data_IF_696774862778
#
_entry.id   IF_696774862778
#
_cell.length_a   1.000
_cell.length_b   1.000
_cell.length_c   1.000
_cell.angle_alpha   90.00
_cell.angle_beta   90.00
_cell.angle_gamma   90.00
#
_symmetry.space_group_name_H-M   'P 1'
#
loop_
_entity.id
_entity.type
_entity.pdbx_description
1 polymer ?
#
# COMPACT_ATOMS: atom_id res chain seq x y z
N UNK A 1 -6.72 6.93 0.00
CA UNK A 1 -7.05 6.56 1.15
C UNK A 1 -8.61 5.94 1.38
N UNK A 2 -9.02 6.94 0.66
CA UNK A 2 -10.52 6.20 0.07
C UNK A 2 -11.24 5.43 -0.70
N UNK A 3 -10.05 5.16 -1.84
CA UNK A 3 -9.89 4.07 -2.96
C UNK A 3 -9.66 2.56 -1.67
N UNK A 4 -8.68 2.52 -1.07
CA UNK A 4 -8.59 0.80 -0.05
C UNK A 4 -9.42 0.98 0.58
N UNK A 5 -10.27 1.63 1.52
CA UNK A 5 -11.26 1.29 2.54
C UNK A 5 -12.83 1.22 1.56
N UNK A 6 -12.63 1.58 0.58
CA UNK A 6 -14.00 1.48 -0.48
C UNK A 6 -14.04 0.10 -1.19
N UNK A 7 -12.44 -0.38 -1.49
CA UNK A 7 -12.23 -1.67 -2.36
C UNK A 7 -12.42 -2.96 -0.84
N UNK A 8 -11.83 -2.40 0.78
CA UNK A 8 -12.13 -3.42 1.18
C UNK A 8 -13.56 -3.87 1.96
N UNK A 9 -14.24 -2.65 1.91
CA UNK A 9 -16.12 -2.65 1.69
C UNK A 9 -16.46 -3.76 1.19
N UNK A 10 -16.34 -3.52 -0.39
CA UNK A 10 -16.81 -4.33 -1.51
C UNK A 10 -16.01 -6.19 -1.09
N UNK A 11 -14.91 -6.23 -1.04
CA UNK A 11 -14.20 -7.53 -1.06
C UNK A 11 -14.87 -8.24 0.41
N UNK A 12 -14.88 -7.41 1.35
CA UNK A 12 -15.88 -7.63 2.70
C UNK A 12 -17.49 -8.64 2.51
N UNK A 13 -18.16 -7.97 1.75
CA UNK A 13 -19.45 -7.80 1.20
C UNK A 13 -19.54 -9.00 1.01
N UNK A 14 -18.66 -9.81 -0.34
CA UNK A 14 -18.59 -10.75 -0.55
C UNK A 14 -17.51 -11.93 -0.43
N UNK A 15 -17.28 -11.68 1.10
CA UNK A 15 -16.31 -12.37 1.77
C UNK A 15 -15.17 -12.88 1.23
N UNK A 16 -14.62 -12.41 0.37
CA UNK A 16 -13.45 -12.37 -0.50
C UNK A 16 -11.81 -12.16 0.19
N UNK A 17 -12.01 -11.93 1.31
CA UNK A 17 -11.53 -11.23 2.98
C UNK A 17 -11.12 -12.17 3.43
N UNK A 18 -9.27 -13.09 3.78
CA UNK A 18 -9.17 -13.93 4.14
C UNK A 18 -8.46 -13.54 5.54
N UNK A 19 -8.95 -14.18 6.92
CA UNK A 19 -7.87 -13.94 8.15
C UNK A 19 -6.42 -13.60 7.74
N UNK A 20 -6.00 -14.90 7.01
CA UNK A 20 -4.90 -15.03 6.73
C UNK A 20 -4.27 -14.31 5.92
N UNK A 21 -3.75 -13.46 6.73
CA UNK A 21 -3.01 -12.47 5.88
C UNK A 21 -1.94 -12.72 4.94
N UNK A 22 -1.64 -13.38 4.70
CA UNK A 22 -1.08 -14.34 3.46
C UNK A 22 -1.28 -14.37 1.98
N UNK A 23 -2.16 -13.28 1.22
CA UNK A 23 -2.03 -13.47 -0.05
C UNK A 23 -0.22 -13.31 -0.46
N UNK A 24 0.09 -14.03 -0.96
CA UNK A 24 0.78 -13.74 -2.05
C UNK A 24 0.91 -13.02 -2.97
N UNK A 25 1.35 -11.92 -3.11
CA UNK A 25 1.70 -10.38 -4.01
C UNK A 25 2.60 -10.92 -4.68
N UNK A 26 2.59 -10.68 -6.29
CA UNK A 26 3.14 -10.43 -7.62
C UNK A 26 4.14 -10.69 -7.29
N UNK A 27 5.19 -11.56 -7.73
CA UNK A 27 6.75 -11.63 -7.53
C UNK A 27 7.80 -10.11 -7.82
N UNK A 28 7.15 -9.33 -9.07
CA UNK A 28 7.61 -8.44 -9.58
C UNK A 28 7.13 -6.85 -8.39
N UNK A 29 6.63 -7.17 -7.63
CA UNK A 29 6.02 -5.63 -7.08
C UNK A 29 6.82 -6.62 -5.50
N UNK A 30 6.72 -7.39 -4.79
CA UNK A 30 7.73 -7.95 -3.93
C UNK A 30 9.54 -7.49 -4.11
N UNK A 31 9.75 -7.59 -5.46
CA UNK A 31 11.23 -7.17 -5.60
C UNK A 31 11.40 -5.54 -5.78
N UNK A 32 10.42 -4.72 -6.19
CA UNK A 32 10.23 -3.62 -5.76
C UNK A 32 10.45 -2.71 -4.23
N UNK A 33 9.13 -3.89 -3.79
CA UNK A 33 9.07 -3.99 -1.84
C UNK A 33 10.45 -4.27 -1.31
N UNK A 34 11.56 -4.97 -2.01
CA UNK A 34 12.73 -5.70 -0.95
C UNK A 34 13.56 -4.19 -0.96
N UNK A 35 13.68 -3.52 -2.68
CA UNK A 35 14.51 -2.42 -2.68
C UNK A 35 14.18 -1.20 -1.67
N UNK A 36 12.70 -0.94 -1.49
CA UNK A 36 12.11 0.20 -0.74
C UNK A 36 12.17 -0.35 0.66
N UNK A 37 12.06 -1.41 1.31
CA UNK A 37 12.59 -1.76 2.72
C UNK A 37 13.90 -1.65 2.95
N UNK A 38 14.88 -2.33 1.98
CA UNK A 38 16.37 -1.67 2.09
C UNK A 38 16.74 -0.14 2.20
N UNK A 39 15.80 0.67 1.61
CA UNK A 39 16.14 2.13 1.57
C UNK A 39 15.55 2.53 2.47
N UNK A 40 14.20 1.59 3.47
CA UNK A 40 14.23 2.58 4.49
C UNK A 40 14.69 2.05 5.81
N UNK A 41 15.38 1.13 5.82
CA UNK A 41 16.31 0.87 6.89
C UNK A 41 17.47 1.45 7.07
N UNK A 42 18.21 1.76 5.98
CA UNK A 42 19.00 2.97 5.68
C UNK A 42 18.54 4.57 6.01
N UNK A 43 17.48 4.80 6.13
CA UNK A 43 16.54 6.26 6.21
C UNK A 43 16.62 6.14 7.93
N UNK A 44 16.52 4.41 8.36
CA UNK A 44 16.27 4.37 10.36
C UNK A 44 17.41 4.34 11.15
N UNK A 45 18.51 4.30 10.22
CA UNK A 45 19.61 3.90 10.74
C UNK A 45 20.45 5.51 10.57
N UNK A 46 20.52 6.25 9.53
CA UNK A 46 20.50 7.30 9.17
C UNK A 46 19.59 9.00 8.99
N UNK A 47 18.33 9.01 9.44
CA UNK A 47 17.64 9.59 9.68
C UNK A 47 17.63 11.07 8.70
N UNK A 48 17.15 11.67 8.18
CA UNK A 48 17.31 13.30 7.54
C UNK A 48 16.04 13.65 6.96
N UNK A 49 15.10 14.39 7.29
CA UNK A 49 14.09 15.54 7.18
C UNK A 49 14.06 15.07 5.34
N UNK A 50 14.75 15.16 4.90
CA UNK A 50 14.84 15.61 3.28
C UNK A 50 14.72 14.04 2.44
N UNK A 51 15.46 13.35 3.36
CA UNK A 51 15.30 11.48 2.99
C UNK A 51 14.04 10.84 3.29
N UNK A 52 13.49 11.53 4.50
CA UNK A 52 12.15 11.27 4.93
C UNK A 52 10.91 11.79 4.23
N UNK A 53 11.11 12.90 3.12
CA UNK A 53 10.26 13.34 2.70
C UNK A 53 10.36 13.02 1.30
N UNK A 54 11.03 12.37 0.59
CA UNK A 54 11.91 11.74 -0.32
C UNK A 54 10.83 10.26 -0.66
N UNK A 55 11.07 9.77 0.57
CA UNK A 55 10.71 8.47 1.05
C UNK A 55 9.06 8.13 1.11
N UNK A 56 8.93 9.65 2.06
CA UNK A 56 7.18 9.46 1.49
C UNK A 56 6.79 9.55 0.14
N UNK A 57 7.11 10.43 -0.22
CA UNK A 57 6.73 10.56 -1.48
C UNK A 57 6.86 9.53 -2.86
N UNK A 58 7.96 8.79 -2.79
CA UNK A 58 8.34 7.60 -3.53
C UNK A 58 6.90 6.62 -3.08
N UNK A 59 6.84 6.77 -1.84
CA UNK A 59 5.71 5.42 -1.26
C UNK A 59 4.23 5.97 -2.00
N UNK A 60 3.86 6.93 -1.69
CA UNK A 60 2.56 7.38 -1.93
C UNK A 60 2.44 7.93 -2.98
N UNK A 61 3.58 8.37 -4.31
CA UNK A 61 3.20 8.20 -5.43
C UNK A 61 3.06 6.76 -5.70
N UNK A 62 3.61 5.68 -5.59
CA UNK A 62 2.99 4.39 -5.50
C UNK A 62 1.68 3.90 -5.52
N UNK A 63 1.19 4.13 -4.42
CA UNK A 63 -0.31 4.22 -4.26
C UNK A 63 -1.28 5.08 -4.94
N UNK A 64 -0.54 6.31 -5.34
CA UNK A 64 -1.66 7.25 -6.42
C UNK A 64 -1.72 6.16 -7.84
N UNK A 65 -0.26 5.46 -8.23
CA UNK A 65 -0.64 4.55 -9.23
C UNK A 65 -1.38 3.39 -9.19
N UNK A 66 -1.42 3.00 -8.46
CA UNK A 66 -2.15 1.62 -8.03
C UNK A 66 -3.64 2.22 -7.97
N UNK A 67 -4.11 2.98 -7.38
CA UNK A 67 -5.05 3.41 -7.71
C UNK A 67 -5.45 3.79 -8.83
N UNK A 68 -4.53 4.48 -9.71
CA UNK A 68 -5.19 4.77 -10.90
C UNK A 68 -5.86 3.76 -11.93
N UNK A 69 -4.78 2.64 -11.63
CA UNK A 69 -5.10 1.19 -12.20
C UNK A 69 -6.22 0.55 -11.66
N UNK A 70 -6.67 0.66 -10.81
CA UNK A 70 -8.25 0.27 -10.52
C UNK A 70 -9.17 1.20 -10.92
N UNK A 71 -9.18 2.39 -11.48
CA UNK A 71 -9.92 3.55 -10.80
C UNK A 71 -11.16 2.86 -12.34
N UNK A 72 -10.89 2.86 -13.81
CA UNK A 72 -11.88 2.41 -14.41
C UNK A 72 -12.83 1.64 -13.60
N UNK A 73 -12.45 0.57 -12.83
CA UNK A 73 -13.42 -0.49 -12.11
C UNK A 73 -14.17 -0.38 -11.61
N UNK A 74 -13.53 0.96 -9.95
CA UNK A 74 -14.57 1.76 -9.55
C UNK A 74 -15.75 2.37 -9.71
N UNK A 75 -15.66 2.90 -11.27
CA UNK A 75 -16.12 4.00 -11.63
C UNK A 75 -17.20 3.15 -12.78
N UNK A 76 -16.76 2.45 -13.04
CA UNK A 76 -17.81 1.82 -14.42
C UNK A 76 -18.39 0.34 -13.98
N UNK A 77 -17.39 -0.01 -13.20
CA UNK A 77 -18.17 -1.04 -12.57
C UNK A 77 -18.93 -1.53 -11.62
N UNK A 78 -20.19 -1.89 -12.31
CA UNK A 78 -21.26 -2.65 -10.83
C UNK A 78 -21.02 -3.56 -10.17
N UNK A 79 -20.82 -3.83 -9.26
CA UNK A 79 -20.46 -5.05 -7.92
C UNK A 79 -21.03 -6.42 -8.33
N UNK A 80 -22.29 -6.51 -9.18
CA UNK A 80 -23.19 -7.53 -9.87
C UNK A 80 -22.51 -7.96 -11.06
N UNK A 81 -21.51 -7.31 -11.68
CA UNK A 81 -21.15 -7.55 -13.23
C UNK A 81 -20.17 -7.99 -13.06
N UNK A 82 -19.58 -7.64 -12.50
CA UNK A 82 -17.61 -7.76 -11.97
C UNK A 82 -17.05 -9.41 -11.64
N UNK A 83 -16.57 -9.57 -13.04
CA UNK A 83 -16.14 -10.69 -13.84
C UNK A 83 -14.87 -10.86 -12.32
N UNK A 84 -14.68 -12.50 -12.10
CA UNK A 84 -13.83 -13.02 -11.23
C UNK A 84 -12.18 -12.61 -11.28
N UNK A 85 -12.16 -11.93 -12.87
CA UNK A 85 -10.60 -11.43 -12.71
C UNK A 85 -10.59 -9.89 -12.19
N UNK A 86 -12.10 -9.04 -12.50
CA UNK A 86 -11.87 -7.89 -11.87
C UNK A 86 -11.70 -7.86 -10.40
N UNK A 87 -12.29 -9.16 -9.71
CA UNK A 87 -12.34 -9.27 -8.44
C UNK A 87 -11.28 -9.37 -7.50
N UNK A 88 -10.08 -10.37 -8.79
CA UNK A 88 -8.95 -10.37 -8.18
C UNK A 88 -7.74 -9.42 -8.20
N UNK A 89 -8.07 -8.58 -9.41
CA UNK A 89 -7.49 -7.42 -9.84
C UNK A 89 -7.82 -6.14 -7.92
N UNK A 90 -8.92 -6.77 -7.94
CA UNK A 90 -9.37 -5.20 -6.79
C UNK A 90 -8.77 -6.28 -5.29
N UNK A 91 -8.54 -7.61 -5.27
CA UNK A 91 -8.13 -7.82 -4.05
C UNK A 91 -6.50 -7.74 -3.92
N UNK A 92 -5.69 -7.80 -5.58
CA UNK A 92 -4.41 -7.71 -5.80
C UNK A 92 -4.13 -5.85 -5.04
N UNK A 93 -5.00 -5.10 -5.85
CA UNK A 93 -4.86 -4.00 -5.34
C UNK A 93 -5.03 -3.67 -3.52
N UNK A 94 -5.61 -4.09 -2.81
CA UNK A 94 -5.97 -3.82 -1.60
C UNK A 94 -4.57 -4.78 -1.01
N UNK A 95 -3.84 -5.44 -1.05
CA UNK A 95 -2.73 -6.09 -0.20
C UNK A 95 -1.37 -5.46 -0.74
N UNK A 96 -1.70 -5.01 -1.92
CA UNK A 96 -0.71 -3.99 -2.28
C UNK A 96 -0.26 -2.99 -1.97
N UNK A 97 -1.47 -1.85 -1.81
CA UNK A 97 -2.12 -0.87 -0.56
C UNK A 97 -1.73 -1.00 0.58
N UNK A 98 -2.33 -2.02 1.76
CA UNK A 98 -2.01 -2.12 2.71
C UNK A 98 -0.19 -2.41 3.10
N UNK A 99 0.56 -2.57 2.48
CA UNK A 99 1.53 -3.38 2.16
C UNK A 99 2.41 -2.04 2.34
N UNK A 100 2.27 -1.27 1.26
CA UNK A 100 2.51 0.04 1.04
C UNK A 100 2.66 1.36 2.33
N UNK A 101 1.10 1.10 3.47
CA UNK A 101 0.46 1.93 4.38
C UNK A 101 1.42 0.72 5.29
N UNK A 102 2.20 -0.12 5.31
CA UNK A 102 2.80 -0.34 6.49
C UNK A 102 4.21 0.01 6.39
N UNK A 103 4.32 0.20 5.47
CA UNK A 103 5.99 1.16 5.17
C UNK A 103 5.88 2.85 5.61
N UNK A 104 4.99 2.79 5.02
CA UNK A 104 4.68 4.30 5.79
C UNK A 104 4.22 4.57 6.88
N UNK A 105 3.71 3.73 8.01
CA UNK A 105 3.23 3.65 9.60
C UNK A 105 5.09 3.51 10.18
N UNK A 106 5.87 2.63 9.56
CA UNK A 106 7.29 2.27 9.71
C UNK A 106 8.15 3.22 10.29
N UNK A 107 7.80 3.91 8.82
CA UNK A 107 8.62 5.81 8.34
C UNK A 107 8.26 6.09 9.78
N UNK A 108 6.90 6.52 9.58
CA UNK A 108 6.50 7.64 10.88
C UNK A 108 7.07 7.16 12.20
N UNK A 109 6.82 5.65 12.05
CA UNK A 109 7.23 5.50 13.62
C UNK A 109 8.56 5.67 14.23
N UNK A 110 9.49 5.57 13.46
CA UNK A 110 10.75 5.86 13.66
C UNK A 110 11.14 7.66 13.50
N UNK A 111 10.28 8.24 12.51
CA UNK A 111 10.71 9.52 12.11
C UNK A 111 10.25 10.54 13.10
N UNK A 112 9.55 10.33 14.37
CA UNK A 112 8.75 10.91 15.50
C UNK A 112 9.29 10.12 16.20
N UNK A 113 10.44 9.42 16.54
CA UNK A 113 11.09 8.98 17.76
C UNK A 113 12.36 10.28 17.80
N UNK A 114 12.77 10.17 16.80
CA UNK A 114 13.92 11.31 16.59
C UNK A 114 13.82 12.83 16.66
N UNK A 115 12.24 13.19 16.47
CA UNK A 115 12.08 14.54 17.03
C UNK A 115 12.22 14.73 18.11
N UNK A 116 11.66 13.48 19.35
CA UNK A 116 11.65 13.58 20.63
C UNK A 116 12.95 13.42 21.31
N UNK A 117 14.12 12.95 20.62
CA UNK A 117 15.36 12.56 21.08
C UNK A 117 16.62 14.38 20.43
N UNK A 118 15.95 14.87 19.58
CA UNK A 118 16.54 16.53 19.61
C UNK A 118 16.04 17.28 20.25
N UNK A 119 14.90 17.30 21.26
CA UNK A 119 14.18 18.37 22.20
C UNK A 119 15.09 18.37 23.13
#
# INVERSE_FOLDING_TARGET
MKEIAMVEAMLDRRELLTAEERQPLPHLFMMEMLTLNEHLVQLELNPSAGGIAKFRRQVTGMQEELAAEIRSLLENGHEETMTATEWEQLKEFHYKQKYLLRILQRLSTFASRDQVSSS
#
